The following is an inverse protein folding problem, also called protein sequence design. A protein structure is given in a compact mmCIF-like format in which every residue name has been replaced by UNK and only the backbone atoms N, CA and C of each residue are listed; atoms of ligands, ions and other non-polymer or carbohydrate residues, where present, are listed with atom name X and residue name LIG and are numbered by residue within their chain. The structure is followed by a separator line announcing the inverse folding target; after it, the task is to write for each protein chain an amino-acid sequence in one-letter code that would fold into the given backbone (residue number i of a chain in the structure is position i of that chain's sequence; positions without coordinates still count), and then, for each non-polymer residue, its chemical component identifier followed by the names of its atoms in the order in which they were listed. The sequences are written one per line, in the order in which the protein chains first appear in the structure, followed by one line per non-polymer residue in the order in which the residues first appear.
data_IF_685664243795
#
_entry.id   IF_685664243795
#
_cell.length_a   1.000
_cell.length_b   1.000
_cell.length_c   1.000
_cell.angle_alpha   90.00
_cell.angle_beta   90.00
_cell.angle_gamma   90.00
#
_symmetry.space_group_name_H-M   'P 1'
#
loop_
_entity.id
_entity.type
_entity.pdbx_description
1 polymer ?
#
# COMPACT_ATOMS: atom_id res chain seq x y z
N UNK A 1 7.76 -18.28 -19.83
CA UNK A 1 8.35 -17.23 -20.22
C UNK A 1 7.59 -16.17 -19.49
N UNK A 2 8.39 -15.07 -18.75
CA UNK A 2 7.43 -13.65 -18.29
C UNK A 2 7.43 -12.78 -19.66
N UNK A 3 6.65 -12.33 -20.08
CA UNK A 3 6.20 -11.40 -20.88
C UNK A 3 6.50 -9.75 -19.82
N UNK A 4 7.02 -8.86 -20.55
CA UNK A 4 6.83 -7.59 -19.99
C UNK A 4 5.43 -7.30 -19.43
N UNK A 5 4.51 -7.48 -20.13
CA UNK A 5 3.28 -7.51 -19.61
C UNK A 5 2.90 -8.14 -18.08
N UNK A 6 3.10 -9.66 -18.16
CA UNK A 6 2.78 -10.39 -16.97
C UNK A 6 3.73 -9.73 -15.64
N UNK A 7 4.62 -8.69 -15.80
CA UNK A 7 5.48 -8.16 -14.56
C UNK A 7 4.29 -7.50 -14.09
N UNK A 8 3.41 -6.12 -14.64
CA UNK A 8 2.79 -5.72 -14.11
C UNK A 8 1.80 -5.93 -13.46
N UNK A 9 1.46 -6.92 -14.16
CA UNK A 9 0.26 -8.04 -13.14
C UNK A 9 1.03 -8.54 -12.07
N UNK A 10 1.88 -9.14 -11.89
CA UNK A 10 2.89 -9.70 -10.83
C UNK A 10 2.61 -8.68 -9.49
N UNK A 11 3.17 -7.45 -10.41
CA UNK A 11 3.48 -6.22 -9.15
C UNK A 11 2.41 -6.18 -8.62
N UNK A 12 1.10 -5.78 -9.21
CA UNK A 12 0.26 -5.73 -8.72
C UNK A 12 -1.03 -6.64 -8.18
N UNK A 13 -0.65 -7.87 -8.28
CA UNK A 13 -1.44 -8.98 -7.49
C UNK A 13 -0.93 -8.75 -6.14
N UNK A 14 0.58 -8.53 -5.34
CA UNK A 14 1.06 -8.73 -4.43
C UNK A 14 0.53 -7.35 -3.03
N UNK A 15 -0.22 -8.33 -2.03
CA UNK A 15 -1.15 -7.25 -1.02
C UNK A 15 -0.44 -6.17 -0.63
N UNK A 16 -1.43 -4.73 -0.42
CA UNK A 16 -0.66 -4.04 -0.58
C UNK A 16 -0.22 -3.81 1.53
N UNK A 17 -0.61 -4.82 2.19
CA UNK A 17 -0.17 -5.04 3.59
C UNK A 17 1.52 -4.44 3.28
N UNK A 18 2.24 -5.19 2.08
CA UNK A 18 3.69 -6.07 1.72
C UNK A 18 4.50 -4.00 1.54
N UNK A 19 3.75 -3.42 1.12
CA UNK A 19 4.19 -1.78 1.15
C UNK A 19 4.04 -1.05 2.02
N UNK A 20 3.65 -1.66 3.27
CA UNK A 20 3.09 -0.39 4.39
C UNK A 20 4.77 -0.18 5.33
N UNK A 21 5.23 -1.04 4.99
CA UNK A 21 6.78 -1.39 5.51
C UNK A 21 7.60 0.24 5.40
N UNK A 22 7.92 1.26 6.65
CA UNK A 22 8.59 2.79 6.52
C UNK A 22 7.60 3.41 6.23
N UNK A 23 5.84 3.12 5.31
CA UNK A 23 5.00 4.09 5.73
C UNK A 23 3.96 4.59 6.38
N UNK A 24 4.07 3.30 7.55
CA UNK A 24 3.14 3.95 8.54
C UNK A 24 3.90 3.75 9.72
N UNK A 25 4.90 4.52 9.95
CA UNK A 25 6.11 4.72 10.59
C UNK A 25 6.68 5.94 10.51
N UNK A 26 5.93 6.84 9.36
CA UNK A 26 6.20 8.21 8.63
C UNK A 26 5.55 9.32 9.85
N UNK A 27 6.28 10.36 9.35
CA UNK A 27 5.55 11.50 10.57
C UNK A 27 4.23 11.79 10.29
N UNK A 28 4.37 11.58 8.77
CA UNK A 28 3.22 11.86 8.08
C UNK A 28 1.60 11.15 8.52
N UNK A 29 2.17 9.72 8.31
CA UNK A 29 1.01 8.67 8.91
C UNK A 29 0.89 8.74 10.51
N UNK A 30 2.15 8.81 11.42
CA UNK A 30 1.81 8.61 12.64
C UNK A 30 0.85 10.19 13.16
N UNK A 31 1.11 11.48 12.40
CA UNK A 31 0.00 12.60 12.30
C UNK A 31 -1.21 11.93 12.18
N UNK A 32 -1.34 11.41 10.98
CA UNK A 32 -3.03 11.03 10.84
C UNK A 32 -3.36 10.17 12.06
N UNK A 33 -2.89 9.11 12.35
CA UNK A 33 -3.00 8.11 13.52
C UNK A 33 -2.98 9.00 14.82
N UNK A 34 -2.78 9.71 15.07
CA UNK A 34 -2.75 10.77 16.36
C UNK A 34 -4.11 11.50 15.90
N UNK A 35 -4.57 11.96 14.93
CA UNK A 35 -5.24 12.93 14.98
C UNK A 35 -6.71 11.99 14.91
N UNK A 36 -6.72 11.06 14.11
CA UNK A 36 -7.91 9.75 14.16
C UNK A 36 -8.35 9.70 16.03
N UNK A 37 -7.35 8.93 16.34
CA UNK A 37 -7.22 8.88 17.66
C UNK A 37 -7.80 9.77 18.70
N UNK A 38 -7.32 11.01 18.47
CA UNK A 38 -7.82 12.61 19.32
C UNK A 38 -9.61 12.09 18.61
N UNK A 39 -9.90 12.31 17.36
CA UNK A 39 -11.21 12.56 17.13
C UNK A 39 -11.92 11.46 17.70
N UNK A 40 -11.63 10.22 17.82
CA UNK A 40 -12.55 9.17 18.26
C UNK A 40 -12.74 9.67 20.05
N UNK A 41 -12.23 9.84 20.46
CA UNK A 41 -12.08 9.66 22.03
C UNK A 41 -12.90 11.02 22.03
N UNK A 42 -12.78 12.27 21.17
CA UNK A 42 -13.72 13.12 21.09
C UNK A 42 -15.04 13.04 21.03
N UNK A 43 -15.21 12.19 19.59
CA UNK A 43 -16.75 11.61 19.54
C UNK A 43 -17.36 11.05 20.57
N UNK A 44 -16.69 9.99 21.01
CA UNK A 44 -16.84 8.98 22.22
C UNK A 44 -17.53 9.75 23.37
N UNK A 45 -16.92 10.87 23.58
CA UNK A 45 -17.07 11.95 24.84
C UNK A 45 -18.42 12.86 24.54
N UNK A 46 -18.30 13.22 23.46
CA UNK A 46 -19.56 13.97 22.54
C UNK A 46 -20.53 13.62 22.36
N UNK A 47 -20.54 12.21 21.36
CA UNK A 47 -21.69 11.54 20.47
C UNK A 47 -21.98 12.49 19.40
N UNK A 48 -21.66 13.67 19.28
CA UNK A 48 -22.03 14.72 18.24
C UNK A 48 -21.99 14.05 16.94
N UNK A 49 -22.69 14.27 15.90
CA UNK A 49 -22.73 13.91 14.59
C UNK A 49 -21.28 14.50 13.93
N UNK A 50 -21.01 15.74 13.89
CA UNK A 50 -19.73 16.67 13.37
C UNK A 50 -18.90 15.67 13.69
N UNK A 51 -18.22 15.40 15.02
CA UNK A 51 -17.43 15.05 15.51
C UNK A 51 -17.28 13.55 15.04
N UNK A 52 -18.30 12.71 14.56
CA UNK A 52 -18.17 11.60 14.11
C UNK A 52 -18.06 11.70 12.52
N UNK A 53 -18.84 12.55 11.76
CA UNK A 53 -18.36 13.01 10.29
C UNK A 53 -17.29 13.12 10.04
N UNK A 54 -16.46 14.54 10.80
CA UNK A 54 -15.07 14.56 10.67
C UNK A 54 -14.17 13.45 11.14
N UNK A 55 -14.30 12.38 11.63
CA UNK A 55 -13.63 11.09 11.84
C UNK A 55 -13.45 10.08 10.65
N UNK A 56 -14.66 10.10 10.14
CA UNK A 56 -14.84 9.57 8.90
C UNK A 56 -14.01 10.01 7.85
N UNK A 57 -13.90 11.70 7.81
CA UNK A 57 -13.45 12.13 6.95
C UNK A 57 -12.04 11.80 7.23
N UNK A 58 -11.10 11.73 8.36
CA UNK A 58 -9.55 11.88 8.13
C UNK A 58 -9.66 10.50 8.11
N UNK A 59 -10.30 9.12 8.33
CA UNK A 59 -10.14 7.53 8.22
C UNK A 59 -9.96 7.91 6.49
N UNK A 60 -11.07 8.68 5.95
CA UNK A 60 -10.85 8.28 4.22
C UNK A 60 -9.48 8.80 3.74
N UNK A 61 -9.28 10.33 4.43
CA UNK A 61 -7.67 10.65 3.66
C UNK A 61 -6.82 10.20 4.12
N UNK A 62 -6.83 9.29 5.24
CA UNK A 62 -5.77 8.23 5.79
C UNK A 62 -5.67 7.40 4.59
N UNK A 63 -6.84 6.33 4.85
CA UNK A 63 -6.58 5.18 3.61
C UNK A 63 -6.29 5.92 2.15
N UNK A 64 -6.55 6.73 1.43
CA UNK A 64 -6.37 7.61 0.04
C UNK A 64 -4.87 7.94 0.47
N UNK A 65 -4.28 8.50 1.53
CA UNK A 65 -2.37 8.50 1.64
C UNK A 65 -2.10 7.26 1.53
N UNK A 66 -2.32 6.27 1.90
CA UNK A 66 -1.83 4.62 2.55
C UNK A 66 -1.52 4.57 0.83
N UNK A 67 -2.81 4.25 0.17
CA UNK A 67 -3.26 4.11 -1.28
C UNK A 67 -2.28 4.32 -2.01
N UNK A 68 -2.07 5.80 -1.81
CA UNK A 68 -1.15 6.35 -3.06
C UNK A 68 0.45 6.06 -2.25
N UNK A 69 1.04 5.79 -1.50
CA UNK A 69 2.01 5.49 -1.06
C UNK A 69 2.50 3.94 -1.51
N UNK A 70 1.59 3.54 -1.28
CA UNK A 70 1.32 1.62 -1.64
C UNK A 70 1.79 2.03 -3.50
N UNK A 71 0.89 2.71 -4.43
CA UNK A 71 0.93 3.08 -5.29
C UNK A 71 2.31 3.58 -5.85
N UNK A 72 3.08 4.35 -5.22
CA UNK A 72 4.17 4.90 -5.45
C UNK A 72 5.23 3.73 -5.60
N UNK A 73 5.22 2.96 -4.65
CA UNK A 73 5.98 2.12 -4.02
C UNK A 73 6.19 0.51 -4.96
N UNK A 74 5.07 0.33 -5.41
CA UNK A 74 4.58 -0.63 -6.90
C UNK A 74 5.40 -0.35 -7.96
N UNK A 75 4.97 1.02 -8.54
CA UNK A 75 5.42 1.60 -9.48
C UNK A 75 7.07 1.47 -9.33
N UNK A 76 7.52 2.10 -8.64
CA UNK A 76 9.33 1.81 -7.98
C UNK A 76 9.40 0.52 -8.34
N UNK A 77 8.78 -0.63 -7.66
CA UNK A 77 9.13 -1.91 -7.56
C UNK A 77 9.05 -2.78 -8.91
N UNK A 78 8.21 -1.71 -10.05
CA UNK A 78 7.49 -2.33 -11.36
C UNK A 78 9.00 -1.56 -12.57
N UNK A 79 8.95 -0.56 -12.46
CA UNK A 79 10.48 0.00 -12.93
C UNK A 79 11.58 -0.33 -12.72
N UNK A 80 11.92 -1.03 -11.37
CA UNK A 80 13.19 -1.75 -10.33
C UNK A 80 13.40 -2.80 -11.66
N UNK A 81 12.03 -3.35 -11.76
CA UNK A 81 12.23 -5.00 -12.80
C UNK A 81 12.35 -4.89 -13.85
N UNK A 82 11.77 -3.59 -14.40
CA UNK A 82 11.96 -2.98 -16.56
C UNK A 82 13.15 -2.83 -16.47
N UNK A 83 14.28 -2.63 -15.35
CA UNK A 83 15.50 -2.08 -15.71
C UNK A 83 16.64 -2.82 -15.90
N UNK A 84 16.10 -4.31 -15.36
CA UNK A 84 17.15 -5.28 -14.98
C UNK A 84 17.19 -6.09 -16.42
N UNK A 85 18.51 -7.07 -16.69
CA UNK A 85 18.28 -8.11 -18.15
C UNK A 85 16.92 -9.00 -18.20
N UNK A 86 16.81 -9.56 -18.84
CA UNK A 86 15.92 -10.81 -19.13
C UNK A 86 16.23 -12.14 -18.31
N UNK A 87 17.53 -12.44 -17.78
CA UNK A 87 17.49 -13.66 -16.74
C UNK A 87 17.06 -13.06 -15.69
N UNK A 88 17.88 -11.91 -15.09
CA UNK A 88 17.66 -11.46 -13.60
C UNK A 88 16.17 -11.00 -13.63
N UNK A 89 15.35 -10.38 -14.38
CA UNK A 89 14.22 -9.92 -14.01
C UNK A 89 13.28 -11.26 -13.92
N UNK A 90 13.13 -12.21 -15.23
CA UNK A 90 12.22 -13.48 -14.82
C UNK A 90 12.63 -14.00 -13.33
N UNK A 91 14.03 -14.32 -12.96
CA UNK A 91 14.51 -15.01 -11.71
C UNK A 91 13.41 -13.48 -10.27
N UNK A 92 13.74 -12.56 -10.38
CA UNK A 92 13.19 -11.67 -9.72
C UNK A 92 11.50 -11.90 -9.58
N UNK A 93 10.97 -11.79 -10.65
CA UNK A 93 9.37 -12.35 -11.00
C UNK A 93 9.01 -13.56 -10.14
N UNK A 94 9.85 -14.48 -10.84
CA UNK A 94 9.81 -16.06 -9.80
C UNK A 94 9.92 -16.18 -8.62
N UNK A 95 10.57 -15.26 -7.79
CA UNK A 95 11.07 -14.93 -6.44
C UNK A 95 9.77 -14.18 -5.88
N UNK A 96 8.96 -13.27 -6.56
CA UNK A 96 8.04 -12.72 -5.84
C UNK A 96 6.63 -13.86 -6.08
N UNK A 97 6.55 -14.38 -7.01
CA UNK A 97 5.41 -15.28 -7.01
C UNK A 97 5.42 -16.57 -6.31
N UNK A 98 6.56 -16.89 -6.10
CA UNK A 98 7.07 -17.68 -4.60
C UNK A 98 6.87 -17.12 -3.46
N UNK A 99 7.63 -15.68 -3.03
CA UNK A 99 6.94 -14.98 -1.94
C UNK A 99 5.95 -15.06 -1.56
N UNK A 100 5.24 -14.44 -2.44
CA UNK A 100 3.58 -13.98 -2.22
C UNK A 100 2.30 -14.89 -2.53
N UNK A 101 2.57 -16.33 -3.04
CA UNK A 101 1.85 -17.17 -3.34
C UNK A 101 0.90 -16.87 -4.22
N UNK A 102 1.71 -16.21 -5.76
CA UNK A 102 1.04 -15.72 -6.81
C UNK A 102 0.46 -16.83 -7.74
N UNK A 103 0.99 -18.17 -7.58
CA UNK A 103 1.21 -19.19 -8.89
C UNK A 103 -0.42 -19.63 -9.47
N UNK A 104 -1.41 -19.15 -8.68
CA UNK A 104 -2.86 -19.16 -9.45
C UNK A 104 -3.37 -18.16 -9.70
N UNK A 105 -2.85 -16.93 -9.66
CA UNK A 105 -3.05 -15.89 -10.49
C UNK A 105 -2.22 -15.45 -11.53
N UNK A 106 -1.27 -15.66 -11.18
CA UNK A 106 -0.16 -15.21 -12.40
C UNK A 106 -0.24 -16.23 -14.11
#
# INVERSE_FOLDING_TARGET
MIEYKDIEKIVYLIPDRNFYDGVIDSKVAREYQAYIEFQSQKYNQTKRKCDWDELKRLNAEYETYLANEVDVKRKLLWFGLLRRSKEEMEEECLKLIERFHLERWV
#
